data_IF_307707820789
#
_entry.id   IF_307707820789
#
_cell.length_a   1.000
_cell.length_b   1.000
_cell.length_c   1.000
_cell.angle_alpha   90.00
_cell.angle_beta   90.00
_cell.angle_gamma   90.00
#
_symmetry.space_group_name_H-M   'P 1'
#
loop_
_entity.id
_entity.type
_entity.pdbx_description
1 polymer ?
#
# COMPACT_ATOMS: atom_id res chain seq x y z
N UNK A 1 36.46 -6.51 1.57
CA UNK A 1 36.07 -5.05 1.21
C UNK A 1 34.39 -5.36 1.46
N UNK A 2 33.77 -5.25 2.26
CA UNK A 2 32.21 -5.45 1.84
C UNK A 2 31.62 -4.22 1.20
N UNK A 3 30.47 -4.67 -0.08
CA UNK A 3 29.72 -3.84 -0.60
C UNK A 3 28.57 -3.19 0.53
N UNK A 4 28.77 -1.81 0.74
CA UNK A 4 27.68 -0.86 1.56
C UNK A 4 25.95 -1.70 0.68
N UNK A 5 25.64 -2.69 1.07
CA UNK A 5 23.77 -2.59 0.93
C UNK A 5 23.73 -1.65 1.05
N UNK A 6 23.02 -0.70 0.23
CA UNK A 6 22.26 0.30 0.30
C UNK A 6 20.87 -0.45 0.27
N UNK A 7 19.91 -0.44 0.96
CA UNK A 7 18.70 -1.28 0.76
C UNK A 7 18.06 0.40 -0.22
N UNK A 8 17.36 -0.89 -1.11
CA UNK A 8 16.20 0.13 -1.63
C UNK A 8 15.16 0.95 -1.19
N UNK A 9 14.71 1.84 -1.34
CA UNK A 9 13.68 2.50 -1.01
C UNK A 9 12.58 1.24 -1.05
N UNK A 10 11.76 1.44 0.24
CA UNK A 10 10.81 0.85 0.84
C UNK A 10 9.55 1.74 1.23
N UNK A 11 8.48 1.76 0.61
CA UNK A 11 7.17 2.02 1.10
C UNK A 11 6.18 1.07 1.67
N UNK A 12 5.34 1.65 2.96
CA UNK A 12 3.78 0.69 3.45
C UNK A 12 3.09 1.70 3.39
N UNK A 13 2.08 1.67 2.50
CA UNK A 13 0.83 1.96 2.48
C UNK A 13 -0.49 1.66 3.02
N UNK A 14 -1.07 2.45 3.86
CA UNK A 14 -2.40 1.97 4.39
C UNK A 14 -3.66 2.72 4.26
N UNK A 15 -4.32 2.10 3.44
CA UNK A 15 -5.71 2.10 3.89
C UNK A 15 -6.73 1.78 4.24
N UNK A 16 -8.09 2.46 4.54
CA UNK A 16 -9.28 2.22 5.49
C UNK A 16 -10.59 1.84 4.69
N UNK A 17 -11.32 1.61 4.38
CA UNK A 17 -12.76 1.69 4.55
C UNK A 17 -13.38 2.18 5.09
N UNK A 18 -13.73 3.88 4.54
CA UNK A 18 -14.62 4.29 5.14
C UNK A 18 -16.32 3.77 5.03
N UNK A 19 -17.26 4.16 5.90
CA UNK A 19 -18.51 4.13 5.72
C UNK A 19 -19.69 4.71 4.92
N UNK A 20 -19.14 5.20 3.52
CA UNK A 20 -19.14 5.68 2.07
C UNK A 20 -18.86 4.36 0.85
N UNK A 21 -17.92 3.43 1.46
CA UNK A 21 -17.43 2.65 0.46
C UNK A 21 -16.17 2.97 -0.13
N UNK A 22 -15.39 4.44 0.28
CA UNK A 22 -14.68 5.72 0.45
C UNK A 22 -13.10 4.70 0.95
N UNK A 23 -11.91 4.63 -0.22
CA UNK A 23 -10.34 4.20 0.34
C UNK A 23 -9.63 5.29 0.96
N UNK A 24 -9.93 5.60 2.35
CA UNK A 24 -9.38 6.72 3.40
C UNK A 24 -7.77 6.19 3.03
N UNK A 25 -6.71 6.98 3.29
CA UNK A 25 -5.72 6.89 3.63
C UNK A 25 -5.53 7.18 4.67
N UNK A 26 -4.78 6.44 5.34
CA UNK A 26 -4.35 6.11 7.14
C UNK A 26 -3.12 6.55 7.01
N UNK A 27 -2.32 5.97 6.65
CA UNK A 27 -0.69 6.26 6.72
C UNK A 27 -0.05 5.71 5.92
N UNK A 28 1.22 6.24 5.01
CA UNK A 28 2.15 6.40 4.14
C UNK A 28 3.58 6.51 4.85
N UNK A 29 4.53 5.39 4.86
CA UNK A 29 5.62 5.25 5.53
C UNK A 29 6.70 5.35 4.23
N UNK A 30 7.96 5.57 4.17
CA UNK A 30 8.77 5.36 3.18
C UNK A 30 9.95 5.42 3.98
N UNK A 31 11.22 4.88 3.00
CA UNK A 31 12.73 4.98 3.45
C UNK A 31 13.37 3.92 3.24
N UNK A 32 14.91 3.95 3.37
CA UNK A 32 15.64 3.08 3.39
C UNK A 32 16.02 1.97 4.15
N UNK A 33 15.23 0.61 4.61
CA UNK A 33 15.39 0.25 5.72
C UNK A 33 16.05 -1.26 5.57
N UNK A 34 16.33 -1.83 6.81
CA UNK A 34 16.59 -3.07 6.86
C UNK A 34 15.48 -3.94 6.88
N UNK A 35 15.56 -5.45 7.07
CA UNK A 35 14.86 -6.25 7.36
C UNK A 35 13.41 -6.63 8.65
N UNK A 36 14.93 -6.22 9.37
CA UNK A 36 14.56 -6.12 11.44
C UNK A 36 13.38 -5.07 11.03
N UNK A 37 13.36 -3.82 10.70
CA UNK A 37 13.33 -2.49 10.66
C UNK A 37 11.50 -2.13 9.60
N UNK A 38 11.85 -3.30 8.95
CA UNK A 38 10.25 -3.35 7.95
C UNK A 38 9.67 -3.82 9.06
N UNK A 39 9.85 -5.35 9.53
CA UNK A 39 8.93 -5.97 10.00
C UNK A 39 8.90 -5.21 11.60
N UNK A 40 9.22 -4.42 11.95
CA UNK A 40 9.17 -3.70 13.10
C UNK A 40 8.11 -2.63 12.92
N UNK A 41 8.07 -2.10 11.81
CA UNK A 41 6.99 -1.05 11.22
C UNK A 41 5.43 -1.84 10.46
N UNK A 42 5.77 -2.71 9.90
CA UNK A 42 4.63 -3.82 9.67
C UNK A 42 3.89 -4.03 10.96
N UNK A 43 4.19 -4.49 12.18
CA UNK A 43 4.02 -4.79 13.41
C UNK A 43 3.39 -3.57 13.77
N UNK A 44 3.92 -2.44 14.06
CA UNK A 44 3.11 -0.88 14.36
C UNK A 44 1.82 -0.66 13.80
N UNK A 45 2.20 -0.90 12.34
CA UNK A 45 0.66 -0.64 11.26
C UNK A 45 -0.19 -1.76 11.45
N UNK A 46 0.15 -2.68 12.01
CA UNK A 46 -1.15 -4.29 11.95
C UNK A 46 -1.28 -4.25 13.51
N UNK A 47 -0.87 -3.34 14.30
CA UNK A 47 -1.08 -3.47 15.84
C UNK A 47 -1.99 -2.36 15.99
N UNK A 48 -1.68 -1.14 15.58
CA UNK A 48 -2.28 0.14 14.98
C UNK A 48 -3.94 -0.01 14.61
N UNK A 49 -3.68 -0.99 13.11
CA UNK A 49 -5.50 -0.55 12.75
C UNK A 49 -5.78 -1.75 11.95
N UNK A 50 -5.37 -3.11 12.91
CA UNK A 50 -5.95 -4.49 12.46
C UNK A 50 -5.82 -4.69 11.02
N UNK A 51 -4.80 -4.82 10.27
CA UNK A 51 -4.98 -4.42 8.58
C UNK A 51 -4.46 -5.91 8.16
N UNK A 52 -4.79 -6.31 7.48
CA UNK A 52 -4.02 -7.30 5.88
C UNK A 52 -3.15 -6.40 5.62
N UNK A 53 -1.79 -7.33 6.07
CA UNK A 53 -0.15 -6.63 5.28
C UNK A 53 -0.23 -7.66 3.54
N UNK A 54 -0.20 -7.08 2.80
CA UNK A 54 0.21 -7.16 1.34
C UNK A 54 1.40 -6.93 1.09
N UNK A 55 2.56 -7.78 0.06
CA UNK A 55 3.43 -7.48 -0.28
C UNK A 55 3.76 -8.07 -1.42
N UNK A 56 4.55 -7.62 -2.25
CA UNK A 56 5.08 -8.06 -3.43
C UNK A 56 5.58 -9.30 -3.48
N UNK A 57 5.12 -10.28 -4.12
CA UNK A 57 6.20 -11.61 -4.17
C UNK A 57 7.38 -11.69 -4.68
N UNK A 58 8.24 -11.11 -4.71
CA UNK A 58 9.97 -10.78 -5.32
C UNK A 58 10.74 -11.50 -4.06
N UNK A 59 11.76 -12.06 -4.96
CA UNK A 59 12.62 -13.40 -3.93
C UNK A 59 13.18 -13.08 -2.61
N UNK A 60 12.91 -11.69 -2.65
CA UNK A 60 13.71 -11.05 -1.43
C UNK A 60 12.49 -11.13 -0.29
N UNK A 61 11.11 -10.99 -0.82
CA UNK A 61 10.23 -11.01 0.19
C UNK A 61 9.25 -12.18 0.79
N UNK A 62 10.02 -13.22 0.37
CA UNK A 62 9.56 -15.07 0.95
C UNK A 62 10.01 -14.53 2.18
N UNK A 63 11.37 -14.07 2.60
CA UNK A 63 11.84 -13.70 4.41
C UNK A 63 10.99 -13.50 4.93
N UNK A 64 10.53 -11.53 4.44
CA UNK A 64 9.56 -11.12 5.21
C UNK A 64 8.42 -11.66 5.43
N UNK A 65 7.60 -12.65 4.78
CA UNK A 65 6.65 -13.25 4.84
C UNK A 65 6.90 -14.20 6.36
N UNK A 66 7.73 -15.02 6.19
CA UNK A 66 8.24 -15.88 6.85
C UNK A 66 8.16 -15.61 8.20
N UNK A 67 9.27 -14.40 8.67
CA UNK A 67 9.74 -14.07 10.01
C UNK A 67 7.92 -13.22 10.19
N UNK A 68 7.23 -12.54 9.22
CA UNK A 68 6.00 -11.63 9.87
C UNK A 68 5.25 -13.11 10.64
N UNK A 69 4.85 -13.98 9.82
CA UNK A 69 4.18 -15.27 10.08
C UNK A 69 4.87 -15.70 11.65
N UNK A 70 5.60 -15.80 12.00
CA UNK A 70 6.20 -16.56 12.86
C UNK A 70 6.10 -15.28 13.94
N UNK A 71 5.74 -13.80 13.79
CA UNK A 71 5.41 -13.02 14.56
C UNK A 71 3.68 -13.04 15.35
N UNK A 72 3.08 -14.10 14.12
CA UNK A 72 1.56 -13.93 14.41
C UNK A 72 0.99 -12.60 13.34
N UNK A 73 1.88 -11.78 12.56
CA UNK A 73 1.46 -10.74 11.55
C UNK A 73 0.97 -11.62 10.52
N UNK A 74 -0.66 -11.04 9.73
CA UNK A 74 -1.62 -12.02 8.88
C UNK A 74 -0.57 -11.11 7.14
N UNK A 75 0.69 -11.90 6.91
CA UNK A 75 0.91 -11.48 5.82
C UNK A 75 0.37 -12.18 4.32
N UNK A 76 0.44 -11.60 3.47
CA UNK A 76 0.25 -12.08 2.31
C UNK A 76 0.60 -11.82 1.31
N UNK A 77 1.44 -12.68 0.18
CA UNK A 77 1.99 -12.43 -0.77
C UNK A 77 1.33 -12.32 -1.94
N UNK A 78 1.76 -10.90 -2.21
CA UNK A 78 0.94 -10.59 -3.76
C UNK A 78 1.83 -10.69 -5.24
N UNK A 79 1.48 -11.55 -6.11
CA UNK A 79 2.62 -12.19 -6.96
C UNK A 79 2.11 -10.86 -8.30
N UNK A 80 3.45 -10.16 -8.68
CA UNK A 80 3.36 -9.47 -9.87
C UNK A 80 4.23 -10.14 -10.92
N UNK A 81 3.18 -11.05 -11.57
CA UNK A 81 3.92 -12.56 -13.02
C UNK A 81 4.10 -11.45 -14.16
N UNK A 82 4.63 -11.14 -15.33
CA UNK A 82 5.25 -11.10 -15.99
C UNK A 82 4.39 -10.80 -16.89
N UNK A 83 3.05 -11.17 -17.11
CA UNK A 83 2.02 -10.54 -17.97
C UNK A 83 1.49 -9.46 -17.38
N UNK A 84 1.71 -9.17 -16.37
CA UNK A 84 1.44 -8.15 -15.37
C UNK A 84 1.82 -6.54 -15.22
N UNK A 85 2.89 -6.33 -15.91
CA UNK A 85 3.23 -5.44 -16.31
C UNK A 85 2.10 -4.21 -17.24
N UNK A 86 1.08 -5.12 -17.89
CA UNK A 86 0.23 -4.47 -18.65
C UNK A 86 -0.91 -4.43 -17.42
N UNK A 87 -0.78 -5.42 -16.46
CA UNK A 87 -2.08 -5.09 -15.49
C UNK A 87 -1.40 -4.10 -14.78
N UNK A 88 -0.69 -3.70 -14.31
CA UNK A 88 -0.18 -2.93 -13.15
C UNK A 88 -0.37 -1.37 -14.25
N UNK A 89 -0.03 -1.14 -15.04
CA UNK A 89 0.12 -0.05 -15.75
C UNK A 89 -1.57 0.41 -16.01
N UNK A 90 -2.09 -1.06 -16.75
CA UNK A 90 -3.96 -0.52 -16.42
C UNK A 90 -4.59 -0.08 -14.82
N UNK A 91 -3.57 -1.13 -13.84
CA UNK A 91 -4.24 -1.04 -12.59
C UNK A 91 -3.90 0.03 -11.84
N UNK A 92 -2.56 1.12 -12.06
CA UNK A 92 -2.04 2.14 -11.45
C UNK A 92 -3.31 3.35 -12.40
N UNK A 93 -3.23 3.75 -13.57
CA UNK A 93 -4.03 4.11 -14.20
C UNK A 93 -5.53 4.01 -13.99
N UNK A 94 -6.09 2.67 -13.62
CA UNK A 94 -7.78 2.64 -12.69
C UNK A 94 -7.64 3.97 -11.29
N UNK A 95 -6.46 3.68 -10.83
CA UNK A 95 -6.78 4.44 -9.72
C UNK A 95 -7.29 5.93 -9.77
N UNK A 96 -6.54 6.85 -11.02
CA UNK A 96 -6.96 8.40 -11.86
C UNK A 96 -8.56 8.03 -11.78
N UNK A 97 -9.08 7.04 -12.05
CA UNK A 97 -10.39 6.96 -12.35
C UNK A 97 -11.92 7.14 -10.98
N UNK A 98 -10.84 6.17 -10.08
CA UNK A 98 -10.96 5.91 -8.71
C UNK A 98 -11.23 7.44 -8.02
N UNK A 99 -10.32 8.34 -8.19
CA UNK A 99 -10.20 9.47 -7.61
C UNK A 99 -11.18 10.14 -8.28
N UNK A 100 -10.91 10.48 -9.89
CA UNK A 100 -12.06 11.03 -10.40
C UNK A 100 -13.56 11.13 -9.71
N UNK A 101 -14.07 9.84 -9.52
CA UNK A 101 -15.03 9.54 -8.63
C UNK A 101 -14.85 9.34 -7.81
N UNK A 102 -14.13 10.27 -6.61
CA UNK A 102 -14.74 10.99 -5.31
C UNK A 102 -14.54 9.39 -4.47
N UNK A 103 -14.11 8.44 -4.96
CA UNK A 103 -13.59 6.97 -4.10
C UNK A 103 -12.57 7.20 -3.00
N UNK A 104 -11.79 7.87 -3.29
CA UNK A 104 -10.89 7.90 -2.53
C UNK A 104 -10.62 9.29 -1.45
N UNK A 105 -9.78 9.15 -0.27
CA UNK A 105 -10.34 10.30 0.85
C UNK A 105 -8.41 10.37 1.47
N UNK A 106 -8.10 11.57 1.11
CA UNK A 106 -6.73 12.39 1.45
C UNK A 106 -7.30 12.90 2.63
N UNK A 107 -6.80 12.55 3.83
CA UNK A 107 -6.27 13.80 4.73
C UNK A 107 -5.71 14.77 4.78
N UNK A 108 -6.39 15.95 4.49
CA UNK A 108 -5.97 17.34 4.56
C UNK A 108 -6.31 18.33 5.78
N UNK A 109 -5.68 19.22 5.65
CA UNK A 109 -5.92 20.57 6.89
C UNK A 109 -7.01 21.54 6.09
N UNK A 110 -7.46 22.35 6.55
CA UNK A 110 -8.62 23.27 6.48
C UNK A 110 -8.21 23.63 4.97
N UNK A 111 -9.49 23.61 4.12
CA UNK A 111 -9.24 24.19 2.80
C UNK A 111 -7.98 23.13 1.98
N UNK A 112 -7.80 22.13 2.36
CA UNK A 112 -6.87 21.01 1.71
C UNK A 112 -4.97 21.86 1.56
N UNK A 113 -5.12 23.05 2.61
CA UNK A 113 -3.72 23.23 3.17
C UNK A 113 -2.71 22.64 3.37
N UNK A 114 -2.90 21.35 4.09
CA UNK A 114 -1.67 20.79 5.03
C UNK A 114 -1.67 19.36 4.56
N UNK A 115 -1.17 19.13 3.44
CA UNK A 115 -1.32 17.70 3.12
C UNK A 115 0.01 17.10 3.81
N UNK A 116 -0.04 15.51 4.27
CA UNK A 116 0.99 14.92 4.85
C UNK A 116 2.26 14.62 3.74
N UNK A 117 3.67 15.37 4.32
CA UNK A 117 4.51 15.23 2.75
C UNK A 117 4.72 13.38 2.35
N UNK A 118 4.72 12.97 2.74
CA UNK A 118 3.97 11.69 2.46
C UNK A 118 3.41 11.51 1.19
N UNK A 119 2.39 12.10 1.42
CA UNK A 119 1.00 12.00 1.04
C UNK A 119 0.94 12.74 -0.28
N UNK A 120 1.69 13.94 -0.58
CA UNK A 120 2.32 14.68 -1.58
C UNK A 120 3.17 14.21 -2.37
N UNK A 121 3.96 13.17 -1.85
CA UNK A 121 5.30 12.74 -2.74
C UNK A 121 4.25 11.39 -3.47
N UNK A 122 3.74 10.83 -3.04
CA UNK A 122 2.19 9.59 -3.28
C UNK A 122 1.59 10.61 -4.68
N UNK A 123 1.07 11.70 -4.43
CA UNK A 123 0.01 12.41 -5.16
C UNK A 123 1.18 13.03 -6.59
N UNK A 124 2.14 13.23 -6.08
CA UNK A 124 3.10 13.49 -7.72
C UNK A 124 3.81 12.65 -8.23
N UNK A 125 3.79 11.21 -7.70
CA UNK A 125 4.27 10.11 -7.60
C UNK A 125 3.22 9.60 -9.22
N UNK A 126 2.06 9.71 -8.69
CA UNK A 126 0.48 9.83 -9.61
C UNK A 126 0.75 10.67 -10.53
N UNK A 127 1.10 12.02 -10.51
CA UNK A 127 0.91 12.91 -11.26
C UNK A 127 2.00 12.74 -12.72
N UNK A 128 2.98 12.33 -12.09
CA UNK A 128 4.34 12.74 -13.12
C UNK A 128 4.55 10.85 -13.58
N UNK A 129 3.16 9.71 -13.11
CA UNK A 129 3.35 8.52 -13.95
C UNK A 129 3.36 8.52 -15.32
N UNK A 130 4.38 7.40 -15.90
CA UNK A 130 4.22 6.97 -16.98
C UNK A 130 5.08 5.42 -17.03
N UNK A 131 3.90 4.86 -18.27
CA UNK A 131 4.00 3.44 -17.94
C UNK A 131 5.71 3.37 -18.42
N UNK A 132 6.18 4.12 -19.16
CA UNK A 132 7.35 3.58 -19.82
C UNK A 132 8.71 4.14 -18.98
N UNK A 133 8.60 4.55 -17.93
CA UNK A 133 9.62 4.92 -17.00
C UNK A 133 8.80 3.62 -15.13
N UNK A 134 10.17 4.10 -14.50
CA UNK A 134 9.82 3.43 -12.95
C UNK A 134 8.77 3.91 -12.20
N UNK A 135 7.34 2.91 -11.73
CA UNK A 135 6.21 3.18 -10.93
C UNK A 135 7.17 3.95 -10.04
N UNK A 136 6.34 4.75 -9.34
CA UNK A 136 6.90 5.41 -7.84
C UNK A 136 7.09 3.94 -6.82
N UNK A 137 7.69 3.88 -5.22
CA UNK A 137 7.29 2.98 -4.66
C UNK A 137 5.87 2.92 -3.64
N UNK A 138 5.55 4.26 -3.99
CA UNK A 138 4.70 4.53 -2.90
C UNK A 138 3.05 4.46 -4.03
N UNK A 139 3.08 5.26 -5.20
CA UNK A 139 2.07 4.58 -5.77
C UNK A 139 2.53 3.12 -6.29
N UNK A 140 2.83 2.01 -6.67
CA UNK A 140 2.63 1.25 -6.06
C UNK A 140 2.23 0.44 -5.15
N UNK A 141 3.07 0.66 -3.90
CA UNK A 141 2.07 0.07 -2.91
C UNK A 141 0.53 0.68 -2.52
N UNK A 142 0.00 1.58 -2.62
CA UNK A 142 -0.93 2.27 -3.25
C UNK A 142 -1.81 1.24 -3.94
N UNK A 143 -1.43 1.15 -5.17
CA UNK A 143 -2.32 -0.10 -5.87
C UNK A 143 -2.22 -1.45 -5.10
N UNK A 144 -1.15 -1.97 -4.97
CA UNK A 144 -1.15 -3.42 -3.99
C UNK A 144 -2.33 -3.01 -2.82
N UNK A 145 -2.18 -1.63 -1.93
CA UNK A 145 -3.32 -1.91 -1.04
C UNK A 145 -4.81 -1.73 -1.13
N UNK A 146 -5.01 -1.10 -2.85
CA UNK A 146 -6.27 -1.61 -3.69
C UNK A 146 -6.85 -2.35 -3.93
N UNK A 147 -5.56 -3.70 -4.45
CA UNK A 147 -6.34 -4.71 -4.88
C UNK A 147 -6.25 -5.62 -3.50
N UNK A 148 -5.61 -5.31 -2.68
CA UNK A 148 -6.13 -6.09 -1.42
C UNK A 148 -7.50 -5.84 -0.68
N UNK A 149 -7.89 -4.64 -1.05
CA UNK A 149 -9.05 -4.55 -0.47
C UNK A 149 -10.40 -5.19 -1.62
N UNK A 150 -9.81 -5.42 -2.75
CA UNK A 150 -11.11 -5.65 -3.62
C UNK A 150 -10.99 -7.14 -3.42
N UNK A 151 -9.82 -7.73 -3.06
CA UNK A 151 -9.61 -9.30 -3.00
C UNK A 151 -9.98 -9.81 -1.83
N UNK A 152 -10.25 -9.05 -0.46
CA UNK A 152 -10.31 -9.33 0.91
C UNK A 152 -11.78 -8.89 1.40
N UNK A 153 -12.19 -7.81 1.02
CA UNK A 153 -13.35 -6.62 1.21
C UNK A 153 -14.22 -7.83 1.26
N UNK A 154 -15.01 -8.54 0.50
CA UNK A 154 -15.92 -9.13 0.18
C UNK A 154 -16.70 -10.27 1.45
N UNK A 155 -15.54 -10.03 2.52
CA UNK A 155 -16.26 -11.33 4.14
C UNK A 155 -16.23 -9.66 5.04
N UNK A 156 -15.70 -8.34 4.44
CA UNK A 156 -15.51 -7.52 5.72
C UNK A 156 -16.89 -6.79 5.68
N UNK A 157 -17.65 -6.39 4.86
CA UNK A 157 -18.92 -5.73 4.95
C UNK A 157 -19.95 -6.22 5.18
N UNK A 158 -20.01 -7.66 4.94
CA UNK A 158 -20.99 -8.23 5.64
C UNK A 158 -21.26 -8.30 7.17
N UNK A 159 -19.90 -8.02 7.77
CA UNK A 159 -20.27 -8.17 9.19
C UNK A 159 -20.30 -6.64 10.21
N UNK A 160 -20.42 -5.82 9.11
CA UNK A 160 -21.02 -4.33 9.52
C UNK A 160 -22.47 -4.91 9.52
N UNK A 161 -22.96 -5.05 8.36
CA UNK A 161 -24.54 -5.19 8.22
C UNK A 161 -25.44 -5.71 8.84
N UNK A 162 -24.29 -7.12 9.87
CA UNK A 162 -25.20 -7.58 11.19
C UNK A 162 -25.38 -6.76 12.43
N UNK A 163 -24.96 -5.57 13.01
CA UNK A 163 -24.57 -4.96 13.67
C UNK A 163 -26.26 -3.64 13.93
N UNK A 164 -26.73 -3.79 12.86
CA UNK A 164 -27.84 -2.58 12.85
C UNK A 164 -29.45 -3.32 13.29
#
# INVERSE_FOLDING_TARGET
MGKKQTSDLSSIFTIGIDHRNRRRLCEIQSGRWQAPDILAKLKSVYERFGSIIVVEDNAAQSFLIQWATGMGIPVRPYTTTGKAKYNEHFGVESIAVEFRAGQWVIPSGAGAQEVHHEAQAWIREMLFYSPDSHTGDRLMASWFAREAIRTYSKGLTTRMDTLS
#
